data_IF_973674074051
#
_entry.id   IF_973674074051
#
_cell.length_a   1.000
_cell.length_b   1.000
_cell.length_c   1.000
_cell.angle_alpha   90.00
_cell.angle_beta   90.00
_cell.angle_gamma   90.00
#
_symmetry.space_group_name_H-M   'P 1'
#
loop_
_entity.id
_entity.type
_entity.pdbx_description
1 polymer ?
#
# COMPACT_ATOMS: atom_id res chain seq x y z
N UNK A 1 2.98 8.68 20.59
CA UNK A 1 3.23 7.44 21.20
C UNK A 1 3.21 6.56 20.38
N UNK A 2 4.88 5.98 20.15
CA UNK A 2 5.33 5.28 18.93
C UNK A 2 4.97 3.86 19.42
N UNK A 3 4.09 3.50 18.39
CA UNK A 3 4.26 1.50 18.65
C UNK A 3 4.44 1.22 17.08
N UNK A 4 5.25 -0.02 17.88
CA UNK A 4 5.53 -1.32 16.74
C UNK A 4 4.41 -2.12 16.22
N UNK A 5 4.04 -2.37 15.17
CA UNK A 5 3.05 -3.40 14.40
C UNK A 5 4.33 -4.20 13.78
N UNK A 6 4.30 -5.39 13.75
CA UNK A 6 4.99 -6.21 12.99
C UNK A 6 3.54 -7.47 12.94
N UNK A 7 3.16 -7.66 11.37
CA UNK A 7 2.68 -8.70 11.21
C UNK A 7 3.30 -9.86 10.74
N UNK A 8 2.84 -11.16 10.98
CA UNK A 8 3.64 -12.20 10.68
C UNK A 8 2.44 -13.28 9.92
N UNK A 9 2.39 -14.38 8.82
CA UNK A 9 1.60 -15.23 8.87
C UNK A 9 1.08 -16.11 10.04
N UNK A 10 0.10 -15.59 10.54
CA UNK A 10 -1.04 -16.09 11.79
C UNK A 10 -0.86 -15.51 12.84
N UNK A 11 0.04 -14.35 13.00
CA UNK A 11 0.00 -13.71 14.32
C UNK A 11 -0.11 -12.06 14.00
N UNK A 12 -0.58 -11.19 15.14
CA UNK A 12 -0.06 -9.78 15.20
C UNK A 12 0.57 -9.61 16.41
N UNK A 13 1.80 -8.71 16.12
CA UNK A 13 2.73 -8.27 16.84
C UNK A 13 2.47 -6.88 17.03
N UNK A 14 1.87 -6.46 18.38
CA UNK A 14 1.65 -5.09 19.20
C UNK A 14 2.55 -4.81 20.19
N UNK A 15 3.76 -3.90 19.40
CA UNK A 15 4.77 -3.59 20.64
C UNK A 15 4.28 -1.86 20.79
N UNK A 16 4.37 -1.45 22.30
CA UNK A 16 4.09 0.02 22.55
C UNK A 16 5.13 0.16 23.62
N UNK A 17 5.47 1.72 24.04
CA UNK A 17 6.08 2.26 25.31
C UNK A 17 5.19 2.51 25.91
N UNK A 18 5.52 2.12 27.37
CA UNK A 18 4.79 2.69 28.21
C UNK A 18 5.28 3.28 29.44
N UNK A 19 4.36 4.14 30.49
CA UNK A 19 5.02 4.54 31.75
C UNK A 19 5.79 3.39 32.17
N UNK A 20 6.62 3.63 32.93
CA UNK A 20 7.07 2.80 33.85
C UNK A 20 6.56 2.56 35.35
N UNK A 21 5.83 3.65 35.52
CA UNK A 21 4.83 3.83 36.76
C UNK A 21 3.68 2.75 36.41
N UNK A 22 3.23 2.33 35.23
CA UNK A 22 2.06 1.51 34.52
C UNK A 22 2.17 0.12 34.67
N UNK A 23 3.71 -0.33 35.11
CA UNK A 23 4.18 -1.46 34.35
C UNK A 23 3.50 -2.50 35.76
N UNK A 24 3.32 -1.97 37.09
CA UNK A 24 3.01 -2.59 37.88
C UNK A 24 1.33 -3.17 37.56
N UNK A 25 0.76 -1.89 37.38
CA UNK A 25 -1.09 -2.49 37.08
C UNK A 25 -0.95 -3.17 35.89
N UNK A 26 -0.19 -2.86 34.95
CA UNK A 26 -0.46 -3.63 33.64
C UNK A 26 -0.21 -5.62 33.96
N UNK A 27 1.03 -6.01 34.84
CA UNK A 27 1.64 -6.79 35.11
C UNK A 27 -0.09 -7.53 35.87
N UNK A 28 -0.53 -7.00 37.11
CA UNK A 28 -0.90 -7.11 38.00
C UNK A 28 -2.40 -7.96 36.98
N UNK A 29 -2.86 -6.63 36.05
CA UNK A 29 -4.08 -7.26 35.30
C UNK A 29 -4.21 -8.33 34.06
N UNK A 30 -2.88 -8.51 33.57
CA UNK A 30 -2.04 -9.56 32.19
C UNK A 30 -2.72 -10.52 33.66
N UNK A 31 -1.88 -10.77 34.72
CA UNK A 31 -2.04 -12.08 35.52
C UNK A 31 -3.91 -12.31 35.77
N UNK A 32 -4.10 -11.45 36.42
CA UNK A 32 -5.39 -11.44 36.83
C UNK A 32 -6.88 -12.17 35.41
N UNK A 33 -5.93 -11.40 34.21
CA UNK A 33 -7.14 -12.23 33.29
C UNK A 33 -6.23 -13.25 32.04
N UNK A 34 -5.07 -13.35 32.47
CA UNK A 34 -4.84 -14.43 31.37
C UNK A 34 -5.57 -15.37 30.78
N UNK A 35 -6.57 -16.28 31.70
CA UNK A 35 -7.58 -17.21 30.94
C UNK A 35 -8.42 -16.28 29.65
N UNK A 36 -9.05 -14.97 29.85
CA UNK A 36 -9.86 -14.06 29.56
C UNK A 36 -8.91 -13.65 28.14
N UNK A 37 -7.78 -13.17 28.51
CA UNK A 37 -7.09 -13.53 27.74
C UNK A 37 -6.56 -14.34 26.24
N UNK A 38 -6.61 -15.33 26.68
CA UNK A 38 -6.28 -16.22 25.54
C UNK A 38 -7.69 -16.58 24.86
N UNK A 39 -8.74 -17.02 25.46
CA UNK A 39 -9.70 -17.10 25.00
C UNK A 39 -10.36 -15.52 23.92
N UNK A 40 -9.69 -14.46 24.03
CA UNK A 40 -9.72 -13.19 22.88
C UNK A 40 -8.58 -13.51 21.89
N UNK A 41 -7.62 -14.23 22.27
CA UNK A 41 -7.03 -14.64 21.11
C UNK A 41 -5.33 -14.24 21.42
N UNK A 42 -5.14 -13.64 22.48
CA UNK A 42 -4.05 -13.34 23.38
C UNK A 42 -2.84 -14.36 23.96
N UNK A 43 -1.83 -14.71 23.46
CA UNK A 43 -1.52 -15.75 23.63
C UNK A 43 0.06 -15.88 23.88
N UNK A 44 0.55 -14.47 23.58
CA UNK A 44 1.87 -13.92 23.98
C UNK A 44 1.55 -12.57 24.53
N UNK A 45 2.61 -12.41 25.51
CA UNK A 45 2.88 -11.11 26.07
C UNK A 45 3.71 -11.04 27.13
N UNK A 46 4.55 -9.61 26.59
CA UNK A 46 5.55 -9.75 27.82
C UNK A 46 6.05 -8.17 27.98
N UNK A 47 6.94 -7.96 29.21
CA UNK A 47 7.24 -6.51 29.24
C UNK A 47 8.50 -6.32 29.52
N UNK A 48 8.83 -5.43 28.86
CA UNK A 48 10.99 -5.81 28.82
C UNK A 48 11.55 -6.62 28.73
N UNK A 49 11.19 -8.13 27.78
CA UNK A 49 11.51 -9.32 27.63
C UNK A 49 11.24 -10.19 28.85
N UNK A 50 10.43 -9.68 29.97
CA UNK A 50 10.10 -10.70 30.81
C UNK A 50 8.74 -11.04 30.08
N UNK A 51 8.79 -12.47 29.82
CA UNK A 51 7.35 -12.62 29.04
C UNK A 51 6.13 -13.32 30.61
N UNK A 52 5.22 -12.80 30.29
CA UNK A 52 4.04 -12.79 31.15
C UNK A 52 2.59 -13.46 31.04
N UNK A 53 2.94 -14.16 29.64
CA UNK A 53 2.14 -15.36 28.91
C UNK A 53 2.88 -15.77 27.63
N UNK A 54 3.05 -17.08 27.49
CA UNK A 54 3.70 -17.90 26.89
C UNK A 54 2.88 -18.99 26.17
N UNK A 55 2.21 -18.94 25.44
CA UNK A 55 1.72 -20.32 24.69
C UNK A 55 2.15 -20.68 23.16
N UNK A 56 3.01 -21.78 23.28
CA UNK A 56 3.21 -21.90 21.78
C UNK A 56 2.13 -23.36 20.91
N UNK A 57 1.21 -23.16 20.86
CA UNK A 57 0.37 -24.25 20.87
C UNK A 57 -0.27 -23.85 19.91
N UNK A 58 -0.61 -24.23 18.67
CA UNK A 58 -1.35 -23.97 17.39
C UNK A 58 -3.13 -24.04 18.07
N UNK A 59 -3.69 -22.52 18.18
CA UNK A 59 -5.50 -22.61 19.09
C UNK A 59 -6.07 -22.82 17.70
N UNK A 60 -6.71 -23.06 18.04
CA UNK A 60 -8.14 -23.61 17.18
C UNK A 60 -9.51 -22.59 17.21
N UNK A 61 -8.89 -21.67 16.82
CA UNK A 61 -10.08 -20.31 17.12
C UNK A 61 -11.55 -21.10 16.56
N UNK A 62 -12.20 -21.34 16.04
CA UNK A 62 -13.28 -22.41 15.42
C UNK A 62 -13.61 -23.36 17.12
N UNK A 63 -12.82 -24.23 17.68
CA UNK A 63 -13.33 -24.49 18.70
C UNK A 63 -13.50 -23.38 20.02
N UNK A 64 -12.68 -22.67 20.08
CA UNK A 64 -12.81 -21.84 21.35
C UNK A 64 -14.25 -21.00 21.16
N UNK A 65 -14.18 -20.47 20.44
CA UNK A 65 -15.84 -19.90 19.57
C UNK A 65 -17.10 -21.02 20.54
N UNK A 66 -16.85 -22.13 19.63
CA UNK A 66 -17.95 -23.11 20.20
C UNK A 66 -17.74 -23.59 21.45
N UNK A 67 -16.94 -23.59 22.63
CA UNK A 67 -16.89 -24.00 24.05
C UNK A 67 -17.32 -22.70 24.67
N UNK A 68 -17.15 -20.56 24.18
CA UNK A 68 -17.36 -20.03 24.71
C UNK A 68 -19.42 -19.77 24.45
N UNK A 69 -19.85 -20.05 23.24
CA UNK A 69 -21.27 -19.75 22.90
C UNK A 69 -21.76 -20.98 24.00
N UNK A 70 -21.35 -21.78 24.44
CA UNK A 70 -21.95 -22.78 25.27
C UNK A 70 -21.86 -22.49 26.66
N UNK A 71 -20.77 -21.68 27.20
CA UNK A 71 -20.98 -21.34 28.54
C UNK A 71 -21.51 -20.30 28.73
N UNK A 72 -22.23 -19.14 28.27
CA UNK A 72 -23.08 -18.48 27.72
C UNK A 72 -22.57 -17.07 28.62
N UNK A 73 -20.82 -16.95 28.49
CA UNK A 73 -20.57 -15.52 28.95
C UNK A 73 -20.42 -14.99 28.00
N UNK A 74 -21.19 -13.90 28.24
CA UNK A 74 -22.18 -12.95 27.44
C UNK A 74 -20.96 -11.90 26.58
N UNK A 75 -19.76 -11.41 27.50
CA UNK A 75 -18.34 -10.73 26.88
C UNK A 75 -17.89 -11.55 26.26
N UNK A 76 -17.48 -12.38 26.56
CA UNK A 76 -16.42 -13.12 25.55
C UNK A 76 -16.83 -13.87 24.22
N UNK A 77 -18.17 -14.18 24.41
CA UNK A 77 -18.95 -14.88 22.81
C UNK A 77 -19.12 -13.67 22.43
N UNK A 78 -19.28 -12.49 22.51
CA UNK A 78 -19.60 -10.94 21.81
C UNK A 78 -18.34 -10.63 21.02
N UNK A 79 -16.95 -10.57 22.06
CA UNK A 79 -15.99 -9.98 21.90
C UNK A 79 -15.38 -11.41 20.53
N UNK A 80 -15.48 -12.62 20.86
CA UNK A 80 -15.10 -13.59 19.63
C UNK A 80 -16.15 -13.57 18.44
N UNK A 81 -17.68 -13.01 18.62
CA UNK A 81 -18.08 -12.96 17.75
C UNK A 81 -17.48 -11.65 16.90
N UNK A 82 -16.92 -10.84 17.36
CA UNK A 82 -16.77 -9.39 16.85
C UNK A 82 -15.17 -9.88 16.03
N UNK A 83 -14.53 -11.01 17.05
CA UNK A 83 -13.48 -11.04 16.11
C UNK A 83 -13.66 -12.39 14.68
N UNK A 84 -14.70 -13.46 14.75
CA UNK A 84 -15.24 -14.24 14.07
C UNK A 84 -16.52 -13.69 12.94
N UNK A 85 -17.17 -12.61 13.41
CA UNK A 85 -17.91 -12.43 12.38
C UNK A 85 -17.02 -10.95 11.69
N UNK A 86 -16.94 -10.83 10.50
CA UNK A 86 -16.39 -9.64 9.34
C UNK A 86 -16.91 -8.82 10.38
N UNK A 87 -15.73 -7.53 10.98
CA UNK A 87 -15.43 -6.83 11.87
C UNK A 87 -16.98 -5.75 11.54
N UNK A 88 -18.05 -5.61 12.18
CA UNK A 88 -18.28 -4.31 12.80
C UNK A 88 -17.51 -3.26 12.74
N UNK A 89 -16.80 -2.97 12.24
CA UNK A 89 -15.80 -1.52 11.81
C UNK A 89 -16.20 -0.41 11.57
N UNK A 90 -15.93 0.21 11.81
CA UNK A 90 -15.88 1.96 11.35
C UNK A 90 -16.11 1.96 10.10
N UNK A 91 -17.27 2.07 9.49
CA UNK A 91 -17.32 1.38 8.06
C UNK A 91 -16.14 1.07 6.99
N UNK A 92 -15.23 0.49 7.21
CA UNK A 92 -13.69 0.71 6.49
C UNK A 92 -14.96 -0.13 4.85
N UNK A 93 -14.06 0.55 4.13
CA UNK A 93 -15.02 -0.20 2.62
C UNK A 93 -14.11 -1.36 2.28
N UNK A 94 -14.37 -2.25 2.25
CA UNK A 94 -13.77 -3.49 1.98
C UNK A 94 -13.74 -3.59 0.45
N UNK A 95 -12.70 -2.98 -0.20
CA UNK A 95 -12.63 -3.29 -1.62
C UNK A 95 -12.12 -4.47 -2.19
N UNK A 96 -13.15 -5.05 -3.30
CA UNK A 96 -12.31 -6.45 -4.04
C UNK A 96 -11.69 -6.29 -4.78
N UNK A 97 -10.55 -6.45 -4.82
CA UNK A 97 -9.76 -6.22 -6.25
C UNK A 97 -9.72 -7.99 -6.87
N UNK A 98 -10.59 -8.67 -8.25
CA UNK A 98 -11.02 -9.61 -8.22
C UNK A 98 -8.97 -9.63 -9.29
N UNK A 99 -9.33 -11.34 -9.60
CA UNK A 99 -8.00 -11.11 -10.90
C UNK A 99 -8.35 -11.29 -12.35
N UNK A 100 -9.53 -10.69 -12.53
CA UNK A 100 -10.29 -10.48 -13.54
C UNK A 100 -9.31 -9.23 -14.31
N UNK A 101 -9.03 -8.26 -13.14
CA UNK A 101 -8.73 -7.26 -13.65
C UNK A 101 -6.95 -6.86 -13.91
N UNK A 102 -6.78 -7.87 -13.81
CA UNK A 102 -5.31 -8.58 -14.06
C UNK A 102 -4.81 -7.85 -15.66
N UNK A 103 -5.30 -8.52 -16.38
CA UNK A 103 -5.48 -7.83 -17.73
C UNK A 103 -5.48 -6.62 -18.34
N UNK A 104 -6.05 -6.12 -17.03
CA UNK A 104 -6.61 -4.29 -17.14
C UNK A 104 -5.21 -3.92 -16.91
N UNK A 105 -4.53 -4.15 -15.77
CA UNK A 105 -3.66 -3.80 -14.82
C UNK A 105 -1.68 -3.74 -15.58
N UNK A 106 -2.11 -5.56 -16.48
CA UNK A 106 -0.91 -5.89 -17.48
C UNK A 106 -1.29 -4.61 -18.90
N UNK A 107 -2.48 -4.21 -19.55
CA UNK A 107 -2.74 -3.49 -20.61
C UNK A 107 -1.82 -1.96 -20.37
N UNK A 108 -2.50 -1.02 -19.14
CA UNK A 108 -1.95 0.09 -18.80
C UNK A 108 -0.09 0.14 -18.47
N UNK A 109 -0.15 -1.07 -17.76
CA UNK A 109 1.36 -0.81 -17.90
C UNK A 109 1.90 -1.26 -19.21
N UNK A 110 1.73 -1.68 -19.82
CA UNK A 110 2.32 -2.35 -21.39
C UNK A 110 2.22 -0.68 -22.41
N UNK A 111 0.75 0.30 -21.80
CA UNK A 111 0.60 1.69 -22.73
C UNK A 111 1.96 2.03 -22.18
N UNK A 112 1.85 2.31 -20.53
CA UNK A 112 3.52 2.78 -20.54
C UNK A 112 5.06 2.43 -20.70
N UNK A 113 5.14 1.51 -20.93
CA UNK A 113 6.02 0.94 -21.45
C UNK A 113 6.38 1.01 -22.78
N UNK A 114 5.23 1.45 -23.35
CA UNK A 114 5.22 1.71 -25.09
C UNK A 114 5.94 3.24 -25.29
N UNK A 115 4.97 3.71 -24.35
CA UNK A 115 5.42 5.27 -24.05
C UNK A 115 6.87 5.48 -23.92
N UNK A 116 7.30 4.78 -22.44
CA UNK A 116 8.44 4.70 -22.18
C UNK A 116 9.64 4.60 -23.54
N UNK A 117 9.28 3.76 -24.60
CA UNK A 117 10.58 3.00 -25.09
C UNK A 117 10.13 4.10 -26.09
N UNK A 118 9.22 4.60 -27.05
CA UNK A 118 9.15 5.83 -28.12
C UNK A 118 9.84 7.42 -28.02
N UNK A 119 9.78 7.35 -26.12
CA UNK A 119 10.19 8.74 -26.07
C UNK A 119 12.02 8.16 -25.24
N UNK A 120 11.85 7.65 -24.96
CA UNK A 120 13.16 7.17 -25.34
C UNK A 120 14.32 7.07 -26.27
N UNK A 121 13.36 6.64 -27.33
CA UNK A 121 14.07 6.53 -28.45
C UNK A 121 14.23 8.08 -29.28
N UNK A 122 13.26 8.90 -28.97
CA UNK A 122 13.25 10.15 -29.72
C UNK A 122 14.13 11.12 -29.15
N UNK A 123 14.47 10.94 -27.45
CA UNK A 123 15.49 11.34 -26.54
C UNK A 123 16.95 11.18 -27.15
N UNK A 124 17.30 9.64 -27.31
CA UNK A 124 18.40 9.41 -27.85
C UNK A 124 18.90 9.74 -29.43
N UNK A 125 17.42 9.93 -30.46
CA UNK A 125 17.73 10.87 -31.44
C UNK A 125 18.35 12.05 -31.46
N UNK A 126 17.64 13.23 -30.42
CA UNK A 126 17.96 14.62 -30.52
C UNK A 126 19.13 14.64 -29.64
N UNK A 127 19.38 13.36 -29.10
CA UNK A 127 21.41 13.71 -27.94
C UNK A 127 21.71 15.05 -27.61
N UNK A 128 20.94 15.03 -26.50
CA UNK A 128 21.44 16.09 -25.61
C UNK A 128 22.19 16.07 -24.75
N UNK A 129 23.15 17.05 -24.69
CA UNK A 129 24.46 17.09 -23.57
C UNK A 129 24.23 16.04 -22.80
N UNK A 130 25.11 14.38 -22.32
CA UNK A 130 24.58 14.25 -21.25
C UNK A 130 25.01 14.90 -19.75
N UNK A 131 26.32 15.80 -19.88
CA UNK A 131 26.45 16.14 -18.59
C UNK A 131 25.00 17.11 -18.29
N UNK A 132 24.78 18.23 -19.01
CA UNK A 132 23.47 19.03 -18.97
C UNK A 132 22.16 17.96 -18.45
N UNK A 133 22.06 16.42 -19.06
CA UNK A 133 21.18 16.25 -18.82
C UNK A 133 20.86 15.55 -17.31
N UNK A 134 22.39 15.08 -16.91
CA UNK A 134 22.57 14.48 -15.66
C UNK A 134 22.11 15.71 -14.55
N UNK A 135 23.09 16.78 -14.76
CA UNK A 135 22.83 18.09 -13.95
C UNK A 135 21.29 18.85 -14.04
N UNK A 136 20.43 18.55 -14.75
CA UNK A 136 19.45 18.75 -14.65
C UNK A 136 18.31 18.15 -13.90
N UNK A 137 18.37 16.68 -14.05
CA UNK A 137 18.14 15.45 -13.20
C UNK A 137 18.43 15.83 -11.47
N UNK A 138 19.52 15.94 -11.46
CA UNK A 138 20.07 16.09 -9.91
C UNK A 138 19.27 17.48 -9.51
N UNK A 139 19.89 18.66 -9.95
CA UNK A 139 18.59 19.83 -10.13
C UNK A 139 17.21 20.00 -9.65
N UNK A 140 16.51 19.45 -10.34
CA UNK A 140 14.87 19.64 -10.08
C UNK A 140 14.67 18.29 -9.22
N UNK A 141 15.70 17.21 -8.96
CA UNK A 141 15.46 16.21 -8.11
C UNK A 141 16.23 15.87 -7.05
N UNK A 142 16.75 16.96 -6.24
CA UNK A 142 18.06 16.49 -5.08
C UNK A 142 17.70 15.46 -4.22
N UNK A 143 16.05 15.22 -3.77
CA UNK A 143 16.07 14.71 -2.68
C UNK A 143 15.72 12.69 -3.44
N UNK A 144 15.92 12.72 -4.41
CA UNK A 144 15.90 11.20 -4.76
C UNK A 144 17.17 10.38 -4.80
N UNK A 145 18.11 10.66 -4.16
CA UNK A 145 19.90 10.41 -4.37
C UNK A 145 19.98 9.53 -5.75
N UNK A 146 19.95 9.97 -6.48
CA UNK A 146 20.14 10.09 -7.87
C UNK A 146 21.88 10.12 -8.11
N UNK A 147 22.20 11.16 -7.43
CA UNK A 147 23.66 11.75 -7.93
C UNK A 147 24.28 9.92 -8.25
N UNK A 148 24.44 9.47 -7.04
CA UNK A 148 25.15 8.16 -7.78
C UNK A 148 24.93 7.16 -8.85
N UNK A 149 23.71 7.18 -8.97
CA UNK A 149 23.10 6.37 -10.20
C UNK A 149 23.56 6.93 -11.22
N UNK A 150 23.56 7.64 -11.56
CA UNK A 150 24.16 9.11 -12.24
C UNK A 150 25.25 9.42 -12.49
N UNK A 151 25.92 9.31 -11.71
CA UNK A 151 27.04 9.43 -11.60
C UNK A 151 28.42 8.22 -12.72
N UNK A 152 27.63 6.68 -12.05
CA UNK A 152 27.55 5.77 -13.17
C UNK A 152 27.40 5.87 -14.21
N UNK A 153 26.43 6.45 -14.98
CA UNK A 153 26.05 6.51 -16.22
C UNK A 153 27.19 7.01 -17.46
N UNK A 154 27.54 6.16 -18.32
CA UNK A 154 28.45 6.93 -19.23
C UNK A 154 27.67 7.02 -20.78
N UNK A 155 26.21 6.73 -20.71
CA UNK A 155 25.80 7.54 -22.16
C UNK A 155 24.63 7.34 -21.55
N UNK A 156 23.57 8.40 -22.58
CA UNK A 156 22.29 8.78 -22.60
C UNK A 156 21.36 7.26 -22.43
N UNK A 157 21.39 6.17 -22.78
CA UNK A 157 21.16 4.77 -22.39
C UNK A 157 20.62 4.69 -20.52
N UNK A 158 22.18 4.87 -20.20
CA UNK A 158 22.12 4.93 -18.43
C UNK A 158 21.05 5.58 -18.20
N UNK A 159 21.29 6.94 -18.28
CA UNK A 159 20.81 8.11 -17.86
C UNK A 159 18.58 7.60 -17.88
N UNK A 160 18.58 7.33 -18.99
CA UNK A 160 17.01 6.74 -19.73
C UNK A 160 16.71 5.81 -18.83
N UNK A 161 17.83 4.63 -18.60
CA UNK A 161 17.14 3.52 -17.39
C UNK A 161 16.89 4.29 -16.10
N UNK A 162 17.51 4.70 -15.72
CA UNK A 162 17.68 5.94 -14.41
C UNK A 162 16.13 6.52 -14.18
N UNK A 163 15.85 7.11 -15.16
CA UNK A 163 14.47 7.99 -15.58
C UNK A 163 13.52 7.04 -15.73
N UNK A 164 13.54 5.65 -16.37
CA UNK A 164 12.52 4.75 -16.19
C UNK A 164 12.20 3.88 -14.74
N UNK A 165 13.37 4.05 -14.22
CA UNK A 165 13.47 3.18 -12.48
C UNK A 165 12.52 4.39 -11.76
N UNK A 166 12.55 5.53 -11.77
CA UNK A 166 12.12 6.36 -11.00
C UNK A 166 11.10 6.82 -11.07
N UNK A 167 10.28 6.95 -12.35
CA UNK A 167 8.75 7.32 -13.09
C UNK A 167 8.07 6.16 -12.75
N UNK A 168 6.77 6.21 -12.30
CA UNK A 168 5.33 5.50 -11.90
C UNK A 168 4.83 5.76 -13.29
N UNK A 169 3.68 4.31 -13.07
CA UNK A 169 2.30 4.68 -13.88
C UNK A 169 1.83 6.09 -13.65
N UNK A 170 1.65 6.51 -12.67
CA UNK A 170 1.09 8.06 -12.53
C UNK A 170 2.08 9.46 -11.99
N UNK A 171 3.32 9.11 -11.63
CA UNK A 171 4.50 9.75 -11.49
C UNK A 171 5.56 10.15 -13.18
N UNK A 172 4.95 10.28 -14.08
CA UNK A 172 5.78 11.02 -15.05
C UNK A 172 6.92 12.29 -15.08
N UNK A 173 7.20 12.82 -14.09
CA UNK A 173 7.22 13.96 -14.33
C UNK A 173 8.89 14.09 -14.15
N UNK A 174 9.56 13.00 -14.05
CA UNK A 174 10.80 13.07 -14.41
C UNK A 174 11.07 13.21 -15.63
N UNK A 175 10.74 12.18 -16.46
CA UNK A 175 10.04 12.51 -17.89
C UNK A 175 10.32 13.63 -18.16
N UNK A 176 9.17 14.25 -18.11
CA UNK A 176 8.44 15.63 -18.57
C UNK A 176 9.50 16.66 -18.33
N UNK A 177 9.98 16.92 -17.17
CA UNK A 177 11.07 17.93 -17.31
C UNK A 177 12.13 17.84 -18.08
N UNK A 178 12.49 16.49 -18.49
CA UNK A 178 13.44 16.41 -19.31
C UNK A 178 12.98 16.44 -21.27
N UNK A 179 11.83 15.86 -21.44
CA UNK A 179 11.30 16.38 -22.59
C UNK A 179 10.76 17.98 -22.84
N UNK A 180 10.66 18.51 -22.06
CA UNK A 180 10.75 20.37 -21.64
C UNK A 180 11.73 21.49 -21.92
N UNK A 181 12.57 20.66 -21.31
CA UNK A 181 14.42 21.30 -21.51
C UNK A 181 14.44 21.38 -22.24
N UNK A 182 14.87 20.00 -22.75
CA UNK A 182 15.59 19.82 -24.03
C UNK A 182 14.66 20.13 -25.41
N UNK A 183 13.68 20.75 -25.26
CA UNK A 183 12.74 20.80 -26.41
C UNK A 183 12.18 19.24 -27.33
N UNK A 184 11.76 18.76 -26.86
CA UNK A 184 11.60 17.41 -27.78
C UNK A 184 10.31 17.02 -28.10
N UNK A 185 10.08 18.10 -28.98
CA UNK A 185 8.72 18.50 -29.57
C UNK A 185 7.88 16.78 -29.58
N UNK A 186 8.23 16.59 -30.69
CA UNK A 186 8.11 14.82 -31.08
C UNK A 186 7.77 13.69 -30.34
N UNK A 187 8.14 13.85 -28.64
CA UNK A 187 7.99 13.10 -27.36
C UNK A 187 6.71 13.07 -26.80
N UNK A 188 6.15 15.01 -27.10
CA UNK A 188 5.46 15.27 -26.22
C UNK A 188 3.79 14.70 -26.43
N UNK A 189 3.52 14.23 -27.70
CA UNK A 189 2.66 13.15 -28.40
C UNK A 189 2.51 12.09 -27.85
N UNK A 190 3.90 11.35 -27.52
CA UNK A 190 3.68 10.11 -26.93
C UNK A 190 2.95 9.74 -25.17
N UNK A 191 3.93 11.00 -25.05
CA UNK A 191 3.21 11.65 -22.95
C UNK A 191 1.88 11.16 -23.25
N UNK A 192 1.02 12.44 -23.96
CA UNK A 192 0.28 13.20 -23.79
C UNK A 192 -1.09 11.90 -24.49
N UNK A 193 -0.50 11.15 -25.17
CA UNK A 193 -1.24 9.56 -25.74
C UNK A 193 -1.71 8.64 -24.65
N UNK A 194 -0.39 9.09 -23.39
CA UNK A 194 -0.44 8.05 -22.65
C UNK A 194 -1.47 8.43 -21.23
N UNK A 195 -1.04 10.04 -21.69
CA UNK A 195 -1.93 10.43 -19.81
C UNK A 195 -3.64 9.76 -20.23
N UNK A 196 -3.87 10.37 -21.57
CA UNK A 196 -5.12 10.11 -21.79
C UNK A 196 -5.47 8.27 -21.36
N UNK A 197 -4.87 7.89 -21.97
CA UNK A 197 -5.04 6.16 -21.38
C UNK A 197 -5.10 6.20 -20.59
N UNK A 198 -4.33 6.99 -19.29
CA UNK A 198 -3.97 6.55 -17.59
C UNK A 198 -5.50 6.79 -17.28
N UNK A 199 -5.76 8.12 -17.92
CA UNK A 199 -7.14 9.17 -17.18
C UNK A 199 -8.57 8.61 -17.21
N UNK A 200 -8.41 7.57 -18.75
CA UNK A 200 -9.56 6.76 -19.47
C UNK A 200 -9.71 5.52 -18.63
N UNK A 201 -8.48 4.97 -18.35
CA UNK A 201 -8.11 3.73 -17.34
C UNK A 201 -8.58 3.82 -16.03
N UNK A 202 -7.97 5.40 -14.94
CA UNK A 202 -8.50 5.48 -13.42
C UNK A 202 -9.58 5.82 -13.82
N UNK A 203 -10.80 6.40 -14.69
CA UNK A 203 -12.06 6.76 -14.92
C UNK A 203 -12.79 4.82 -14.96
N UNK A 204 -12.33 4.34 -15.78
CA UNK A 204 -13.01 2.89 -15.62
C UNK A 204 -12.88 2.49 -14.35
N UNK A 205 -11.40 2.28 -13.89
CA UNK A 205 -11.76 1.91 -12.75
C UNK A 205 -12.49 2.15 -11.67
N UNK A 206 -12.31 3.93 -11.05
CA UNK A 206 -12.80 4.45 -10.52
C UNK A 206 -14.40 3.88 -10.42
N UNK A 207 -15.11 3.33 -11.24
CA UNK A 207 -16.51 2.99 -11.46
C UNK A 207 -16.45 1.04 -11.15
N UNK A 208 -15.59 0.69 -12.04
CA UNK A 208 -15.64 -0.59 -11.45
C UNK A 208 -15.12 -1.27 -10.32
N UNK A 209 -14.78 -0.28 -9.43
CA UNK A 209 -14.30 -0.77 -7.98
C UNK A 209 -15.20 0.27 -6.75
N UNK A 210 -16.31 0.90 -7.60
CA UNK A 210 -17.42 1.72 -6.74
C UNK A 210 -16.90 2.42 -6.02
N UNK A 211 -15.41 3.14 -6.60
CA UNK A 211 -14.86 4.33 -5.52
C UNK A 211 -15.52 5.62 -5.44
N UNK A 212 -16.15 5.93 -6.28
CA UNK A 212 -17.41 6.97 -6.41
C UNK A 212 -18.97 7.05 -6.22
N UNK A 213 -18.86 6.10 -5.57
CA UNK A 213 -20.49 5.78 -5.12
C UNK A 213 -20.87 6.15 -3.88
N UNK A 214 -20.59 6.47 -3.07
CA UNK A 214 -20.60 6.81 -1.59
C UNK A 214 -21.16 8.30 -1.58
N UNK A 215 -20.95 9.16 -2.19
CA UNK A 215 -20.95 10.51 -2.03
C UNK A 215 -22.35 11.03 -1.69
N UNK A 216 -23.63 10.21 -1.73
CA UNK A 216 -25.30 10.22 -2.27
C UNK A 216 -25.85 9.77 -0.71
N UNK A 217 -25.12 9.60 0.29
CA UNK A 217 -26.03 9.38 1.47
C UNK A 217 -25.58 10.55 2.59
N UNK A 218 -26.92 11.25 2.62
CA UNK A 218 -27.08 12.05 3.54
C UNK A 218 -27.29 12.22 5.35
N UNK A 219 -26.30 11.82 5.37
CA UNK A 219 -25.45 11.17 6.63
C UNK A 219 -24.41 11.91 7.22
N UNK A 220 -24.24 13.14 7.79
CA UNK A 220 -23.64 14.00 8.13
C UNK A 220 -22.24 13.23 8.95
N UNK A 221 -21.57 11.97 9.44
CA UNK A 221 -21.39 11.77 10.40
C UNK A 221 -20.93 10.43 10.08
N UNK A 222 -20.65 10.05 8.90
CA UNK A 222 -19.45 9.08 9.27
C UNK A 222 -18.29 9.46 7.91
N UNK A 223 -16.85 9.97 8.02
CA UNK A 223 -15.90 10.35 7.68
C UNK A 223 -15.02 9.12 7.63
N UNK A 224 -15.31 8.45 6.40
CA UNK A 224 -14.57 7.28 5.72
C UNK A 224 -13.23 7.76 5.80
N UNK A 225 -12.53 7.04 7.01
CA UNK A 225 -10.87 7.36 6.99
C UNK A 225 -10.25 6.22 6.23
N UNK A 226 -10.74 5.26 5.74
CA UNK A 226 -9.78 3.95 5.64
C UNK A 226 -10.35 3.01 4.49
N UNK A 227 -10.55 2.95 3.24
CA UNK A 227 -10.75 1.50 2.32
C UNK A 227 -9.19 0.84 2.24
N UNK A 228 -10.18 -0.37 2.33
CA UNK A 228 -8.80 -1.51 2.17
C UNK A 228 -9.08 -2.40 1.09
N UNK A 229 -8.09 -2.44 0.12
CA UNK A 229 -8.06 -3.49 -0.57
C UNK A 229 -8.08 -4.69 -0.61
N UNK A 230 -8.61 -5.56 -1.29
CA UNK A 230 -8.23 -6.83 -1.00
C UNK A 230 -8.35 -7.71 -1.82
N UNK A 231 -7.28 -8.67 -2.54
CA UNK A 231 -6.60 -9.45 -3.74
C UNK A 231 -7.21 -10.83 -3.41
N UNK A 232 -8.00 -11.22 -4.69
CA UNK A 232 -8.21 -13.06 -4.54
C UNK A 232 -7.10 -13.47 -5.17
N UNK A 233 -5.69 -12.54 -5.53
CA UNK A 233 -4.54 -13.38 -6.05
C UNK A 233 -3.64 -12.90 -5.58
N UNK A 234 -2.26 -13.27 -5.62
CA UNK A 234 -1.17 -12.48 -4.94
C UNK A 234 -0.46 -11.88 -5.99
N UNK A 235 -0.52 -10.91 -6.14
CA UNK A 235 0.28 -9.84 -6.85
C UNK A 235 1.65 -9.63 -6.86
N UNK A 236 2.52 -10.12 -8.08
CA UNK A 236 3.89 -9.12 -8.29
C UNK A 236 4.03 -8.47 -7.29
N UNK A 237 5.20 -7.99 -6.89
CA UNK A 237 5.78 -6.47 -6.13
C UNK A 237 5.34 -5.44 -7.12
N UNK A 238 6.31 -5.75 -8.37
CA UNK A 238 6.37 -4.72 -9.28
C UNK A 238 4.58 -4.34 -9.39
N UNK A 239 3.92 -5.16 -10.02
CA UNK A 239 2.41 -5.30 -10.05
C UNK A 239 1.88 -4.07 -8.69
N UNK A 240 2.01 -4.71 -7.63
CA UNK A 240 1.25 -4.43 -6.28
C UNK A 240 2.02 -3.23 -6.32
N UNK A 241 3.08 -2.37 -6.90
CA UNK A 241 3.37 -0.70 -6.84
C UNK A 241 2.28 0.04 -7.88
N UNK A 242 2.15 -0.94 -9.32
CA UNK A 242 1.17 0.15 -9.71
C UNK A 242 -0.29 0.16 -9.49
N UNK A 243 -0.93 -0.93 -8.45
CA UNK A 243 -2.18 -0.98 -8.17
C UNK A 243 -1.94 0.00 -7.40
N UNK A 244 -1.12 0.26 -6.28
CA UNK A 244 -0.90 1.28 -5.15
C UNK A 244 -1.14 2.84 -5.97
N UNK A 245 -0.48 2.90 -6.61
CA UNK A 245 -0.10 4.24 -8.01
C UNK A 245 -1.41 4.78 -7.87
N UNK A 246 -2.54 3.88 -9.13
CA UNK A 246 -3.38 4.05 -9.27
C UNK A 246 -3.92 3.87 -8.21
N UNK A 247 -4.49 3.46 -7.47
CA UNK A 247 -5.62 3.41 -6.49
C UNK A 247 -5.46 4.58 -5.78
N UNK A 248 -3.98 5.01 -5.51
CA UNK A 248 -3.95 6.54 -4.86
C UNK A 248 -4.53 7.54 -5.65
N UNK A 249 -4.14 7.45 -7.12
CA UNK A 249 -4.47 8.14 -7.85
C UNK A 249 -6.01 8.37 -7.92
N UNK A 250 -6.83 6.90 -8.15
CA UNK A 250 -8.45 7.46 -7.85
C UNK A 250 -8.84 7.86 -6.63
N UNK A 251 -8.31 7.32 -5.81
CA UNK A 251 -8.63 8.11 -4.23
C UNK A 251 -8.42 9.22 -3.61
N UNK A 252 -7.60 10.19 -4.96
CA UNK A 252 -7.12 11.26 -4.20
C UNK A 252 -6.02 11.64 -3.01
N UNK A 253 -6.16 9.96 -2.09
CA UNK A 253 -5.46 9.94 -0.98
C UNK A 253 -4.21 9.05 -0.58
N UNK A 254 -3.75 8.41 0.32
CA UNK A 254 -2.67 7.24 0.53
C UNK A 254 -3.66 6.00 0.69
N UNK A 255 -3.33 4.88 -0.17
CA UNK A 255 -3.99 3.60 -0.08
C UNK A 255 -3.23 2.92 0.63
N UNK A 256 -3.71 2.20 2.00
CA UNK A 256 -2.85 1.19 2.49
C UNK A 256 -3.49 -0.36 2.20
N UNK A 257 -2.62 -0.99 1.50
CA UNK A 257 -3.03 -2.51 0.95
C UNK A 257 -3.02 -3.15 2.37
N UNK A 258 -3.60 -4.54 2.52
CA UNK A 258 -3.21 -5.31 3.22
C UNK A 258 -3.24 -6.34 2.29
N UNK A 259 -2.42 -7.25 2.23
CA UNK A 259 -2.55 -8.49 2.20
C UNK A 259 -2.66 -9.72 3.03
N UNK A 260 -3.64 -10.46 2.69
CA UNK A 260 -3.86 -11.53 3.84
C UNK A 260 -3.56 -12.93 3.14
#
# INVERSE_FOLDING_TARGET
>A
MFSHLRITPGSVCISYLVPYSAIADITSAVNSKSDTMREVGVFYFSINGKVLLDEKDDVNFNELLFEAEKLGEKFESSMLQSLAASPSVPQQAIVRVPKSLLQEFNSIRSSFGRMMNHVSKIIKQNSPPLDDLKSLIQDCYPGRSLKVKLDECSDISGVLLVIKDECSLTDIGLLQTVVEEFEVTEAEKHIEQYKTTLKEFCHSMSIRLSLKGRSDMTTPYLAIETATYVFDWEPQELMLRDIVDILSEIAGQFVKIVCA
#
